data_IF_080643681361
#
_entry.id   IF_080643681361
#
_cell.length_a   1.000
_cell.length_b   1.000
_cell.length_c   1.000
_cell.angle_alpha   90.00
_cell.angle_beta   90.00
_cell.angle_gamma   90.00
#
_symmetry.space_group_name_H-M   'P 1'
#
loop_
_entity.id
_entity.type
_entity.pdbx_description
1 polymer ?
#
# COMPACT_ATOMS: atom_id res chain seq x y z
N UNK A 1 21.98 35.47 22.74
CA UNK A 1 23.01 35.29 21.88
C UNK A 1 23.04 34.01 21.41
N UNK A 2 23.75 33.21 22.13
CA UNK A 2 23.48 31.46 22.57
C UNK A 2 22.68 30.80 21.61
N UNK A 3 21.50 31.10 21.76
CA UNK A 3 20.33 30.26 21.33
C UNK A 3 19.93 30.34 19.94
N UNK A 4 20.16 31.86 19.69
CA UNK A 4 20.39 32.12 17.79
C UNK A 4 21.00 31.86 17.18
N UNK A 5 22.28 31.29 17.54
CA UNK A 5 23.43 30.65 16.71
C UNK A 5 23.27 29.44 16.46
N UNK A 6 22.34 29.25 17.80
CA UNK A 6 21.86 27.32 17.63
C UNK A 6 21.31 27.22 16.69
N UNK A 7 19.81 28.15 16.80
CA UNK A 7 19.06 27.89 15.95
C UNK A 7 19.32 28.19 14.35
N UNK A 8 20.11 29.17 14.04
CA UNK A 8 20.88 29.60 12.89
C UNK A 8 21.71 27.80 12.10
N UNK A 9 22.63 27.61 12.94
CA UNK A 9 23.50 26.59 12.57
C UNK A 9 22.57 25.01 12.57
N UNK A 10 21.74 24.98 13.32
CA UNK A 10 20.46 23.95 13.30
C UNK A 10 19.64 24.31 11.60
N UNK A 11 19.11 25.28 11.61
CA UNK A 11 18.71 25.94 9.97
C UNK A 11 19.73 25.49 8.78
N UNK A 12 20.86 26.31 9.24
CA UNK A 12 21.90 25.26 8.33
C UNK A 12 22.31 24.08 8.16
N UNK A 13 21.89 23.70 9.19
CA UNK A 13 22.79 22.41 9.37
C UNK A 13 21.49 21.26 8.38
N UNK A 14 20.15 21.66 8.84
CA UNK A 14 18.83 20.96 8.34
C UNK A 14 19.11 21.16 6.18
N UNK A 15 18.99 22.74 6.18
CA UNK A 15 19.33 22.98 4.56
C UNK A 15 20.47 22.37 3.97
N UNK A 16 21.21 22.08 4.39
CA UNK A 16 22.81 21.98 4.01
C UNK A 16 22.55 20.18 3.91
N UNK A 17 21.76 19.40 4.43
CA UNK A 17 21.00 18.05 4.79
C UNK A 17 20.04 17.79 3.79
N UNK A 18 19.23 18.35 3.28
CA UNK A 18 18.17 18.35 2.34
C UNK A 18 18.65 18.00 1.21
N UNK A 19 19.49 18.93 0.75
CA UNK A 19 19.80 18.78 -0.34
C UNK A 19 20.61 17.19 -1.20
N UNK A 20 21.27 16.59 -0.45
CA UNK A 20 21.76 15.16 -0.33
C UNK A 20 20.48 14.15 0.01
N UNK A 21 20.05 14.28 0.65
CA UNK A 21 18.24 13.88 1.25
C UNK A 21 17.61 13.43 -0.40
N UNK A 22 17.30 14.70 -0.91
CA UNK A 22 16.65 14.99 -1.63
C UNK A 22 17.10 14.57 -3.32
N UNK A 23 18.72 14.66 -3.27
CA UNK A 23 19.50 13.57 -4.66
C UNK A 23 19.34 12.30 -4.41
N UNK A 24 19.24 11.61 -2.65
CA UNK A 24 19.32 10.11 -3.08
C UNK A 24 17.89 10.16 -2.90
N UNK A 25 17.08 10.80 -2.76
CA UNK A 25 15.39 10.23 -2.71
C UNK A 25 15.37 9.86 -4.48
N UNK A 26 15.77 11.23 -5.08
CA UNK A 26 15.45 11.03 -6.79
C UNK A 26 16.49 10.06 -7.22
N UNK A 27 17.49 9.90 -7.13
CA UNK A 27 18.90 8.85 -7.07
C UNK A 27 17.84 7.19 -7.05
N UNK A 28 17.57 7.40 -6.14
CA UNK A 28 16.48 6.43 -5.48
C UNK A 28 15.49 5.56 -6.69
N UNK A 29 14.42 6.87 -6.91
CA UNK A 29 13.35 6.70 -7.43
C UNK A 29 13.72 6.02 -8.96
N UNK A 30 14.92 6.93 -9.52
CA UNK A 30 15.29 6.88 -11.07
C UNK A 30 16.35 5.44 -11.04
N UNK A 31 16.83 4.63 -10.41
CA UNK A 31 17.14 3.32 -10.78
C UNK A 31 16.11 3.10 -9.92
N UNK A 32 15.05 2.74 -9.30
CA UNK A 32 13.55 2.33 -9.23
C UNK A 32 12.95 2.16 -10.61
N UNK A 33 13.05 3.58 -11.09
CA UNK A 33 12.47 3.38 -12.66
C UNK A 33 13.12 2.24 -13.39
N UNK A 34 14.23 2.28 -13.32
CA UNK A 34 15.13 1.45 -14.43
C UNK A 34 15.15 -0.01 -14.06
N UNK A 35 14.86 0.00 -12.88
CA UNK A 35 14.81 -1.71 -12.73
C UNK A 35 13.16 -1.92 -13.28
N UNK A 36 12.53 -1.42 -13.27
CA UNK A 36 10.60 -1.84 -13.20
C UNK A 36 11.26 -1.70 -14.90
N UNK A 37 11.41 -1.16 -15.61
CA UNK A 37 11.69 -1.26 -17.07
C UNK A 37 12.70 -2.55 -17.82
N UNK A 38 13.41 -2.95 -16.99
CA UNK A 38 13.65 -3.93 -17.24
C UNK A 38 13.39 -4.97 -16.89
N UNK A 39 12.38 -5.29 -15.84
CA UNK A 39 11.19 -6.28 -15.27
C UNK A 39 9.94 -6.45 -16.49
N UNK A 40 9.93 -5.41 -16.84
CA UNK A 40 8.55 -5.27 -17.56
C UNK A 40 8.92 -5.95 -19.33
N UNK A 41 10.18 -5.71 -19.80
CA UNK A 41 10.84 -6.34 -20.85
C UNK A 41 11.04 -7.94 -20.87
N UNK A 42 11.37 -8.22 -19.72
CA UNK A 42 11.54 -9.67 -19.01
C UNK A 42 10.44 -10.27 -18.77
N UNK A 43 9.69 -9.64 -18.05
CA UNK A 43 8.38 -10.20 -18.25
C UNK A 43 7.69 -10.51 -19.82
N UNK A 44 7.52 -10.07 -20.52
CA UNK A 44 7.26 -9.84 -21.61
C UNK A 44 7.55 -11.01 -22.61
N UNK A 45 9.09 -11.55 -22.12
CA UNK A 45 9.64 -12.33 -22.79
C UNK A 45 9.24 -13.86 -22.42
N UNK A 46 9.35 -13.64 -20.86
CA UNK A 46 8.69 -15.25 -20.17
C UNK A 46 7.26 -15.32 -20.47
N UNK A 47 6.41 -14.28 -20.39
CA UNK A 47 5.26 -14.96 -21.31
C UNK A 47 5.21 -15.08 -22.18
N UNK A 48 5.31 -15.50 -23.20
CA UNK A 48 6.21 -15.02 -24.69
C UNK A 48 6.23 -16.43 -25.36
N UNK A 49 7.51 -16.84 -24.06
CA UNK A 49 8.44 -18.23 -24.27
C UNK A 49 7.55 -20.09 -24.30
N UNK A 50 8.04 -20.77 -24.45
CA UNK A 50 7.47 -21.73 -25.06
C UNK A 50 7.30 -22.63 -23.75
N UNK A 51 8.59 -22.17 -22.92
CA UNK A 51 8.57 -23.05 -21.52
C UNK A 51 8.17 -22.01 -20.49
N UNK A 52 7.04 -21.75 -19.86
CA UNK A 52 6.54 -20.12 -19.08
C UNK A 52 6.70 -20.99 -17.45
N UNK A 53 7.72 -20.23 -16.98
CA UNK A 53 7.83 -19.89 -15.15
C UNK A 53 6.93 -19.24 -14.39
N UNK A 54 5.75 -19.94 -13.91
CA UNK A 54 4.91 -19.34 -13.51
C UNK A 54 5.28 -18.51 -12.10
N UNK A 55 6.47 -19.35 -11.89
CA UNK A 55 6.99 -19.06 -10.10
C UNK A 55 7.52 -17.53 -10.95
N UNK A 56 8.14 -17.16 -11.88
CA UNK A 56 8.89 -16.16 -12.15
C UNK A 56 8.18 -15.07 -12.93
N UNK A 57 6.81 -15.37 -13.36
CA UNK A 57 5.92 -14.69 -14.15
C UNK A 57 5.17 -13.69 -13.23
N UNK A 58 4.69 -14.32 -11.77
CA UNK A 58 4.36 -13.89 -10.49
C UNK A 58 5.12 -13.29 -10.01
N UNK A 59 6.65 -13.12 -9.89
CA UNK A 59 7.96 -12.46 -9.21
C UNK A 59 8.27 -11.08 -9.90
N UNK A 60 8.08 -11.45 -11.10
CA UNK A 60 8.53 -10.13 -11.95
C UNK A 60 6.60 -9.53 -11.89
N UNK A 61 5.28 -9.44 -11.78
CA UNK A 61 4.34 -9.14 -12.09
C UNK A 61 4.24 -8.56 -10.78
N UNK A 62 4.21 -8.66 -9.71
CA UNK A 62 4.62 -8.14 -7.99
C UNK A 62 5.81 -7.38 -8.27
N UNK A 63 6.86 -7.63 -8.18
CA UNK A 63 7.82 -6.33 -8.66
C UNK A 63 7.17 -5.43 -9.30
N UNK A 64 6.78 -5.67 -10.70
CA UNK A 64 6.34 -4.36 -10.85
C UNK A 64 5.84 -3.21 -10.86
N UNK A 65 4.28 -4.03 -10.63
CA UNK A 65 2.91 -3.47 -9.91
C UNK A 65 2.67 -3.24 -8.90
N UNK A 66 3.61 -3.72 -7.56
CA UNK A 66 3.10 -4.13 -6.55
C UNK A 66 1.97 -4.46 -5.96
N UNK A 67 1.47 -5.74 -6.52
CA UNK A 67 0.19 -6.03 -6.38
C UNK A 67 0.69 -7.01 -5.46
N UNK A 68 -0.22 -7.45 -4.70
CA UNK A 68 -0.35 -9.10 -4.03
C UNK A 68 -0.17 -9.78 -5.04
N UNK A 69 -0.41 -11.29 -4.27
CA UNK A 69 -0.58 -12.40 -5.26
C UNK A 69 -1.20 -12.75 -6.33
N UNK A 70 -1.20 -12.75 -7.46
CA UNK A 70 -2.00 -12.65 -8.68
C UNK A 70 -1.18 -14.16 -9.59
N UNK A 71 -1.92 -14.68 -10.05
CA UNK A 71 -1.72 -15.81 -10.76
C UNK A 71 -1.16 -15.72 -12.12
N UNK A 72 -0.10 -16.57 -12.40
CA UNK A 72 0.81 -16.22 -13.87
C UNK A 72 -0.54 -16.44 -15.39
N UNK A 73 -1.90 -17.68 -15.33
CA UNK A 73 -3.09 -17.24 -15.84
C UNK A 73 -3.67 -15.92 -15.83
N UNK A 74 -3.93 -15.29 -14.79
CA UNK A 74 -4.40 -13.82 -14.88
C UNK A 74 -3.72 -13.00 -15.63
N UNK A 75 -2.18 -12.67 -15.39
CA UNK A 75 -1.16 -12.17 -15.91
C UNK A 75 -1.19 -12.52 -17.44
N UNK A 76 -1.58 -13.63 -17.91
CA UNK A 76 -1.27 -13.84 -18.89
C UNK A 76 -2.54 -13.66 -19.89
N UNK A 77 -3.79 -13.72 -19.34
CA UNK A 77 -5.12 -13.14 -19.84
C UNK A 77 -5.05 -11.48 -20.00
N UNK A 78 -4.30 -10.91 -18.84
CA UNK A 78 -4.23 -9.52 -18.87
C UNK A 78 -3.53 -9.08 -20.43
N UNK A 79 -2.10 -9.82 -20.07
CA UNK A 79 -1.33 -9.58 -21.02
C UNK A 79 -1.72 -10.07 -23.39
N UNK A 80 -2.38 -10.73 -22.65
CA UNK A 80 -3.13 -10.81 -24.09
C UNK A 80 -4.52 -9.54 -24.32
N UNK A 81 -4.74 -8.71 -23.66
CA UNK A 81 -5.60 -7.41 -24.27
C UNK A 81 -5.08 -6.58 -24.75
N UNK A 82 -5.88 -5.98 -25.74
CA UNK A 82 -5.58 -4.48 -26.60
C UNK A 82 -5.05 -3.56 -25.50
N UNK A 83 -6.00 -3.73 -24.41
CA UNK A 83 -4.88 -2.43 -23.38
C UNK A 83 -4.65 -2.88 -22.13
N UNK A 84 -3.63 -3.66 -22.49
CA UNK A 84 -2.96 -4.41 -21.18
C UNK A 84 -2.89 -3.63 -20.81
N UNK A 85 -1.92 -3.07 -20.78
CA UNK A 85 -1.35 -1.50 -19.68
C UNK A 85 -2.51 -0.88 -18.68
N UNK A 86 -3.60 -0.66 -19.18
CA UNK A 86 -4.64 0.02 -18.73
C UNK A 86 -5.37 -0.78 -17.89
N UNK A 87 -5.22 -1.95 -18.01
CA UNK A 87 -6.28 -3.31 -17.64
C UNK A 87 -5.31 -3.45 -16.19
N UNK A 88 -4.06 -3.72 -16.87
CA UNK A 88 -2.86 -4.02 -15.52
C UNK A 88 -2.69 -3.05 -14.28
N UNK A 89 -2.83 -2.04 -14.65
CA UNK A 89 -2.88 -0.67 -13.82
C UNK A 89 -4.06 -0.82 -12.72
N UNK A 90 -5.17 -1.43 -13.53
CA UNK A 90 -6.26 -1.23 -12.81
C UNK A 90 -6.59 -2.86 -11.70
N UNK A 91 -6.15 -3.57 -12.67
CA UNK A 91 -6.17 -4.73 -12.13
C UNK A 91 -5.66 -4.94 -10.48
N UNK A 92 -4.25 -4.31 -10.57
CA UNK A 92 -3.28 -4.56 -9.74
C UNK A 92 -3.83 -3.68 -8.56
N UNK A 93 -4.30 -2.09 -9.04
CA UNK A 93 -4.68 -1.89 -7.61
C UNK A 93 -5.98 -2.24 -6.81
N UNK A 94 -6.49 -3.29 -8.02
CA UNK A 94 -7.89 -4.03 -6.99
C UNK A 94 -7.10 -5.39 -6.03
N UNK A 95 -5.96 -5.83 -6.38
CA UNK A 95 -5.15 -6.75 -5.65
C UNK A 95 -3.88 -5.84 -4.76
N UNK A 96 -4.20 -4.87 -4.73
CA UNK A 96 -3.06 -4.46 -4.17
C UNK A 96 -2.39 -4.76 -2.32
N UNK A 97 -3.38 -4.62 -1.48
CA UNK A 97 -3.02 -5.03 -0.40
C UNK A 97 -4.47 -6.55 -0.24
N UNK A 98 -4.86 -6.83 -0.84
CA UNK A 98 -5.96 -8.25 -0.71
C UNK A 98 -5.90 -8.82 -1.80
N UNK A 99 -6.27 -10.10 -2.46
CA UNK A 99 -6.68 -10.67 -3.32
C UNK A 99 -8.21 -10.25 -3.23
N UNK A 100 -8.65 -9.57 -3.82
CA UNK A 100 -10.32 -9.03 -4.26
C UNK A 100 -10.60 -9.55 -4.85
N UNK A 101 -10.49 -10.04 -6.22
CA UNK A 101 -10.76 -10.18 -7.13
C UNK A 101 -9.96 -11.20 -7.83
N UNK A 102 -10.51 -12.23 -8.83
CA UNK A 102 -10.00 -13.10 -9.89
C UNK A 102 -10.70 -12.90 -11.18
N UNK A 103 -9.44 -13.25 -12.31
CA UNK A 103 -9.78 -12.93 -13.56
C UNK A 103 -10.13 -14.20 -13.99
N UNK A 104 -10.94 -14.80 -15.13
CA UNK A 104 -11.09 -15.83 -15.66
C UNK A 104 -11.47 -15.38 -17.42
N UNK A 105 -11.16 -16.39 -18.04
CA UNK A 105 -11.86 -16.56 -19.36
C UNK A 105 -12.92 -17.70 -19.47
N UNK A 106 -13.80 -17.07 -20.23
CA UNK A 106 -15.09 -17.82 -19.73
C UNK A 106 -15.78 -18.28 -21.02
N UNK A 107 -16.13 -18.79 -21.97
CA UNK A 107 -16.32 -18.89 -23.61
C UNK A 107 -15.75 -18.14 -24.32
N UNK A 108 -14.40 -17.62 -24.00
CA UNK A 108 -13.35 -16.35 -24.94
C UNK A 108 -13.85 -14.97 -24.49
N UNK A 109 -14.92 -14.47 -23.52
CA UNK A 109 -15.01 -13.44 -22.57
C UNK A 109 -14.24 -13.59 -21.08
N UNK A 110 -13.70 -12.11 -21.33
CA UNK A 110 -13.21 -12.37 -20.26
C UNK A 110 -14.04 -11.62 -18.75
N UNK A 111 -14.08 -12.44 -17.40
CA UNK A 111 -14.99 -11.94 -16.64
C UNK A 111 -14.09 -11.75 -15.84
N UNK A 112 -14.28 -10.66 -14.71
CA UNK A 112 -13.81 -10.53 -13.19
C UNK A 112 -14.79 -10.72 -12.33
N UNK A 113 -14.58 -11.52 -11.51
CA UNK A 113 -15.09 -11.71 -10.06
C UNK A 113 -14.33 -11.47 -8.53
N UNK A 114 -15.55 -11.12 -7.69
CA UNK A 114 -14.70 -11.30 -6.57
C UNK A 114 -14.30 -12.61 -5.75
N UNK A 115 -13.60 -12.95 -5.37
CA UNK A 115 -13.19 -13.74 -4.40
C UNK A 115 -13.72 -14.50 -3.34
N UNK A 116 -13.79 -16.00 -3.89
CA UNK A 116 -14.75 -16.59 -2.74
C UNK A 116 -15.43 -15.89 -1.59
N UNK A 117 -14.19 -15.79 -0.72
CA UNK A 117 -14.99 -14.45 0.58
C UNK A 117 -15.39 -13.59 0.36
N UNK A 118 -15.17 -12.86 -0.95
CA UNK A 118 -16.01 -11.22 -1.18
C UNK A 118 -17.14 -11.57 -2.17
N UNK A 119 -17.57 -12.74 -2.45
CA UNK A 119 -18.43 -12.89 -3.48
C UNK A 119 -20.34 -12.13 -3.22
N UNK A 120 -20.50 -12.21 -2.05
CA UNK A 120 -21.47 -11.28 -1.83
C UNK A 120 -21.93 -10.04 -1.73
N UNK A 121 -22.74 -8.98 -1.57
CA UNK A 121 -22.70 -7.78 -1.25
C UNK A 121 -22.58 -7.77 0.37
N UNK A 122 -23.40 -8.75 1.28
CA UNK A 122 -23.81 -8.78 2.34
C UNK A 122 -21.85 -8.88 2.63
N UNK A 123 -21.40 -9.91 2.38
CA UNK A 123 -20.21 -9.78 2.87
C UNK A 123 -18.91 -8.61 2.37
N UNK A 124 -18.83 -8.38 1.55
CA UNK A 124 -18.35 -7.41 1.13
C UNK A 124 -18.73 -5.98 2.02
N UNK A 125 -19.66 -5.94 2.09
CA UNK A 125 -20.10 -4.96 3.51
C UNK A 125 -19.76 -5.18 5.22
N UNK A 126 -19.82 -6.20 5.10
CA UNK A 126 -19.18 -6.86 6.72
C UNK A 126 -18.05 -6.80 6.86
N UNK A 127 -17.15 -7.15 5.75
CA UNK A 127 -15.97 -7.48 5.99
C UNK A 127 -15.11 -5.91 5.65
N UNK A 128 -16.23 -4.83 4.47
CA UNK A 128 -15.19 -3.47 4.36
C UNK A 128 -15.67 -2.81 5.69
N UNK A 129 -17.00 -2.69 5.94
CA UNK A 129 -17.15 -1.64 6.81
C UNK A 129 -16.72 -2.10 8.04
N UNK A 130 -16.77 -3.50 8.58
CA UNK A 130 -16.37 -3.63 9.78
C UNK A 130 -14.57 -3.87 9.86
N UNK A 131 -14.23 -3.67 9.21
CA UNK A 131 -12.59 -3.89 9.12
C UNK A 131 -12.17 -1.67 9.41
N UNK A 132 -13.36 -1.24 8.57
CA UNK A 132 -13.37 0.17 8.94
C UNK A 132 -13.43 0.88 10.03
N UNK A 133 -14.40 0.07 10.49
CA UNK A 133 -14.93 0.36 12.27
C UNK A 133 -14.17 0.07 13.53
N UNK A 134 -13.35 -1.26 13.03
CA UNK A 134 -12.49 -1.72 13.63
C UNK A 134 -10.95 -0.69 13.81
N UNK A 135 -10.71 -0.37 13.16
CA UNK A 135 -9.65 0.66 12.45
C UNK A 135 -10.29 2.09 13.41
N UNK A 136 -11.26 2.68 13.29
CA UNK A 136 -12.06 3.78 14.26
C UNK A 136 -12.20 3.62 15.26
N UNK A 137 -12.20 2.34 15.89
CA UNK A 137 -12.24 1.79 17.51
C UNK A 137 -10.76 1.82 17.72
N UNK A 138 -9.77 1.06 16.95
CA UNK A 138 -8.40 1.16 18.05
C UNK A 138 -7.91 2.65 17.66
N UNK A 139 -7.68 3.70 16.90
CA UNK A 139 -7.66 4.94 17.07
C UNK A 139 -7.99 5.67 18.38
N UNK A 140 -9.60 5.67 18.43
CA UNK A 140 -10.06 6.20 19.25
C UNK A 140 -9.70 5.47 20.82
N UNK A 141 -9.23 4.26 21.00
CA UNK A 141 -8.99 3.68 21.92
C UNK A 141 -7.41 3.95 22.21
N UNK A 142 -6.91 4.11 21.20
CA UNK A 142 -5.18 5.07 21.41
C UNK A 142 -5.28 6.32 21.80
N UNK A 143 -5.91 7.18 21.29
CA UNK A 143 -6.44 8.73 21.85
C UNK A 143 -7.11 8.51 23.62
N UNK A 144 -7.63 7.53 23.68
CA UNK A 144 -7.95 7.32 25.23
C UNK A 144 -6.59 7.08 26.16
N UNK A 145 -5.94 6.15 25.96
CA UNK A 145 -4.76 5.73 26.71
C UNK A 145 -3.71 7.07 26.37
N UNK A 146 -3.46 7.61 25.36
CA UNK A 146 -2.94 8.63 25.29
C UNK A 146 -2.69 9.72 26.21
N UNK A 147 -4.30 10.00 26.53
CA UNK A 147 -4.69 11.75 27.40
C UNK A 147 -4.35 10.77 28.39
N UNK A 148 -4.54 9.84 28.94
CA UNK A 148 -4.28 9.22 30.31
C UNK A 148 -2.88 8.99 30.73
N UNK A 149 -2.09 8.62 29.76
CA UNK A 149 -0.93 8.80 30.15
C UNK A 149 -0.12 10.20 30.30
N UNK A 150 -0.61 11.05 29.22
CA UNK A 150 -0.07 12.67 29.51
C UNK A 150 -0.14 12.91 30.57
N UNK A 151 -1.42 13.07 30.98
CA UNK A 151 -2.00 13.40 32.60
C UNK A 151 -1.08 12.14 33.57
N UNK A 152 -1.16 11.37 33.97
CA UNK A 152 0.27 10.28 34.48
C UNK A 152 1.86 11.08 34.61
N UNK A 153 2.04 11.38 33.48
CA UNK A 153 3.47 11.75 33.02
C UNK A 153 3.54 13.28 33.96
N UNK A 154 2.20 14.42 33.53
CA UNK A 154 2.29 15.80 34.22
C UNK A 154 2.44 15.50 35.54
N UNK A 155 1.64 14.39 36.30
CA UNK A 155 1.14 14.30 37.40
C UNK A 155 2.01 14.15 38.04
N UNK A 156 3.31 13.30 37.62
CA UNK A 156 4.77 12.44 38.55
C UNK A 156 6.10 13.13 37.68
N UNK A 157 6.45 13.95 36.59
CA UNK A 157 7.09 15.19 36.68
C UNK A 157 7.94 15.78 37.09
N UNK A 158 8.03 16.01 38.45
CA UNK A 158 8.74 17.01 39.25
C UNK A 158 10.09 16.16 39.21
N UNK A 159 10.13 14.45 38.87
CA UNK A 159 11.44 13.92 39.33
C UNK A 159 12.14 13.29 38.53
N UNK A 160 13.20 13.61 37.88
CA UNK A 160 13.68 12.89 36.73
C UNK A 160 13.72 13.25 35.70
N UNK A 161 15.11 13.89 35.06
CA UNK A 161 15.12 14.39 33.59
C UNK A 161 15.80 13.27 32.72
N UNK A 162 16.16 12.34 32.87
CA UNK A 162 17.14 11.08 32.41
C UNK A 162 15.90 9.98 31.93
N UNK A 163 15.04 9.47 33.11
CA UNK A 163 13.98 8.67 32.73
C UNK A 163 13.30 9.13 31.77
N UNK A 164 13.11 10.60 31.42
CA UNK A 164 12.24 11.18 30.28
C UNK A 164 12.37 10.71 29.11
N UNK A 165 13.85 10.71 28.45
CA UNK A 165 14.30 10.74 26.89
C UNK A 165 13.71 9.41 26.53
N UNK A 166 14.19 8.57 27.61
CA UNK A 166 13.44 6.73 26.86
C UNK A 166 12.08 6.84 27.01
N UNK A 167 11.80 7.11 28.09
CA UNK A 167 10.05 6.99 28.39
C UNK A 167 9.13 7.66 27.13
N UNK A 168 10.00 9.01 26.49
CA UNK A 168 9.79 9.94 25.31
C UNK A 168 9.57 8.90 24.28
N UNK A 169 10.91 8.36 23.86
CA UNK A 169 11.05 7.48 22.52
C UNK A 169 10.27 6.47 22.72
N UNK A 170 10.36 5.69 23.91
CA UNK A 170 9.14 4.59 23.78
C UNK A 170 7.70 4.80 23.50
N UNK A 171 7.13 6.14 24.32
CA UNK A 171 5.95 6.41 23.38
C UNK A 171 5.73 6.77 21.92
N UNK A 172 6.70 7.65 21.05
CA UNK A 172 6.99 8.06 20.35
C UNK A 172 6.81 6.91 19.29
N UNK A 173 7.42 5.65 19.26
CA UNK A 173 7.54 4.14 18.97
C UNK A 173 6.13 3.42 18.84
N UNK A 174 5.59 3.58 19.96
CA UNK A 174 4.33 3.12 20.41
C UNK A 174 3.09 3.71 19.57
N UNK A 175 3.13 4.74 19.86
CA UNK A 175 2.52 5.73 18.70
C UNK A 175 2.40 5.80 17.62
N UNK A 176 3.95 5.69 17.07
CA UNK A 176 4.09 5.28 15.47
C UNK A 176 3.70 3.58 14.89
N UNK A 177 3.80 2.66 15.81
CA UNK A 177 3.46 1.23 15.35
C UNK A 177 1.50 1.49 15.57
N UNK A 178 1.16 2.24 16.67
CA UNK A 178 -0.43 1.97 16.48
C UNK A 178 -0.96 2.54 15.46
N UNK A 179 -0.43 3.86 15.16
CA UNK A 179 -0.54 4.50 13.79
C UNK A 179 -0.67 3.84 12.55
N UNK A 180 0.58 2.92 12.73
CA UNK A 180 0.82 2.04 11.22
C UNK A 180 -0.38 1.28 11.17
N UNK A 181 -0.78 0.23 12.44
CA UNK A 181 -1.63 -0.72 12.24
C UNK A 181 -3.51 -0.05 12.19
N UNK A 182 -3.75 1.12 12.49
CA UNK A 182 -4.36 1.35 12.00
C UNK A 182 -4.90 2.07 10.75
N UNK A 183 -3.79 2.57 10.27
CA UNK A 183 -3.78 2.88 8.84
C UNK A 183 -3.92 1.55 7.80
N UNK A 184 -2.77 0.64 8.30
CA UNK A 184 -2.66 -0.72 7.47
C UNK A 184 -4.50 -0.94 7.50
N UNK A 185 -4.83 -1.35 8.85
CA UNK A 185 -6.54 -1.95 8.64
C UNK A 185 -7.31 -1.03 8.24
N UNK A 186 -7.75 0.52 8.05
CA UNK A 186 -8.56 1.19 7.45
C UNK A 186 -8.08 0.59 5.55
N UNK A 187 -6.99 1.17 5.66
CA UNK A 187 -6.42 1.16 3.81
C UNK A 187 -7.54 -0.57 3.26
N UNK A 188 -6.97 -1.75 4.25
CA UNK A 188 -7.54 -3.31 3.98
C UNK A 188 -9.18 -3.03 3.62
N UNK A 189 -10.20 -2.35 4.54
CA UNK A 189 -11.12 -2.06 4.58
C UNK A 189 -11.44 -1.14 3.55
N UNK A 190 -11.07 -0.14 3.63
CA UNK A 190 -11.42 1.22 2.28
C UNK A 190 -11.17 0.00 0.89
N UNK A 191 -10.01 -0.50 0.54
CA UNK A 191 -9.93 -1.40 -0.58
C UNK A 191 -11.38 -1.95 -1.01
N UNK A 192 -11.47 -3.11 0.12
CA UNK A 192 -12.96 -3.78 -0.24
C UNK A 192 -14.16 -2.85 -0.51
N UNK A 193 -14.48 -1.95 -0.07
CA UNK A 193 -15.58 -1.18 -0.41
C UNK A 193 -15.44 0.30 -1.84
N UNK A 194 -14.10 -0.02 -2.04
CA UNK A 194 -14.06 0.87 -3.26
C UNK A 194 -14.04 -0.05 -4.29
N UNK A 195 -13.57 -1.21 -4.47
CA UNK A 195 -13.64 -2.15 -5.34
C UNK A 195 -14.08 -2.39 -6.23
N UNK A 196 -15.90 -2.05 -6.03
CA UNK A 196 -17.01 -2.09 -7.00
C UNK A 196 -16.92 -1.22 -7.78
N UNK A 197 -16.23 0.28 -7.78
CA UNK A 197 -16.05 1.43 -8.92
C UNK A 197 -14.87 0.97 -9.40
N UNK A 198 -13.87 0.46 -8.78
CA UNK A 198 -12.74 -0.05 -9.53
C UNK A 198 -13.18 -0.99 -10.69
N UNK A 199 -13.71 -2.13 -10.50
CA UNK A 199 -14.31 -3.14 -11.15
C UNK A 199 -15.50 -2.70 -12.32
N UNK A 200 -16.48 -1.73 -11.94
CA UNK A 200 -17.23 -0.66 -12.75
C UNK A 200 -15.96 -0.13 -14.16
N UNK A 201 -14.95 0.52 -13.75
CA UNK A 201 -13.72 1.22 -14.40
C UNK A 201 -13.06 0.22 -15.08
N UNK A 202 -12.50 -1.24 -14.25
CA UNK A 202 -12.17 -2.08 -15.35
C UNK A 202 -12.74 -2.75 -16.70
N UNK A 203 -14.52 -2.69 -16.55
CA UNK A 203 -15.02 -3.51 -17.42
C UNK A 203 -15.56 -2.78 -18.05
N UNK A 204 -15.26 -1.05 -18.23
CA UNK A 204 -15.69 -0.43 -18.74
C UNK A 204 -14.43 -0.14 -19.87
N UNK A 205 -13.20 -0.27 -19.35
CA UNK A 205 -11.73 -0.22 -20.13
C UNK A 205 -11.70 -1.40 -21.15
N UNK A 206 -12.09 -2.55 -21.06
CA UNK A 206 -12.38 -3.62 -21.28
C UNK A 206 -13.12 -3.55 -22.45
N UNK A 207 -14.62 -3.61 -22.42
CA UNK A 207 -16.06 -3.13 -23.55
C UNK A 207 -15.82 -1.69 -23.98
N UNK A 208 -14.99 -0.95 -23.78
CA UNK A 208 -15.16 0.59 -24.26
C UNK A 208 -14.76 0.94 -26.05
N UNK A 209 -14.49 -0.47 -26.91
CA UNK A 209 -14.54 -0.43 -28.03
C UNK A 209 -14.75 -1.55 -28.85
N UNK A 210 -15.78 -2.60 -28.29
CA UNK A 210 -16.53 -3.03 -29.02
C UNK A 210 -17.89 -2.10 -29.57
#
# INVERSE_FOLDING_TARGET
MVFQDFDNILKLATSILTLPVVGLMVGFFLSRSKNKIKNIEKLITVVSSDKINNILVEALFQSIYRSKYVSAEEVKILMQQENQTRLIQCYSKLNMLLKITELKSVDGDLIIRYSQGLHTLKRRIFWGAGTVLTSILLYVLFLYVEIDFIQYLDGNSYGSQLNNIFGVTLNILISAMVLIAYNYIFLLGAQILISKRIINKFNFILFSRR
#
